data_IF_865920234004
#
_entry.id   IF_865920234004
#
_cell.length_a   1.000
_cell.length_b   1.000
_cell.length_c   1.000
_cell.angle_alpha   90.00
_cell.angle_beta   90.00
_cell.angle_gamma   90.00
#
_symmetry.space_group_name_H-M   'P 1'
#
loop_
_entity.id
_entity.type
_entity.pdbx_description
1 polymer ?
#
# COMPACT_ATOMS: atom_id res chain seq x y z
N UNK A 1 -17.65 23.35 8.86
CA UNK A 1 -16.87 22.58 9.12
C UNK A 1 -17.66 21.26 9.93
N UNK A 2 -18.07 19.98 8.91
CA UNK A 2 -18.50 18.97 10.02
C UNK A 2 -17.30 18.74 11.34
N UNK A 3 -17.30 18.52 12.80
CA UNK A 3 -16.82 18.28 13.52
C UNK A 3 -16.32 17.01 12.82
N UNK A 4 -14.74 16.23 12.85
CA UNK A 4 -14.34 15.51 12.07
C UNK A 4 -14.95 14.08 12.79
N UNK A 5 -16.36 13.62 12.98
CA UNK A 5 -16.54 12.30 13.28
C UNK A 5 -15.83 11.03 12.91
N UNK A 6 -14.85 11.06 13.14
CA UNK A 6 -14.05 9.66 13.30
C UNK A 6 -15.19 8.40 13.88
N UNK A 7 -16.34 8.28 13.68
CA UNK A 7 -17.19 7.19 14.37
C UNK A 7 -16.29 5.96 15.30
N UNK A 8 -15.89 6.47 16.29
CA UNK A 8 -15.42 5.06 17.27
C UNK A 8 -14.30 4.87 16.88
N UNK A 9 -13.08 5.08 15.96
CA UNK A 9 -12.16 5.52 16.41
C UNK A 9 -11.04 6.17 17.52
N UNK A 10 -11.40 6.66 17.99
CA UNK A 10 -11.01 7.70 19.11
C UNK A 10 -12.13 7.77 20.46
N UNK A 11 -12.57 6.54 20.41
CA UNK A 11 -13.83 6.54 21.74
C UNK A 11 -12.71 6.03 22.99
N UNK A 12 -11.75 5.04 22.77
CA UNK A 12 -10.65 4.54 23.66
C UNK A 12 -9.68 5.69 23.67
N UNK A 13 -9.72 6.85 22.70
CA UNK A 13 -8.23 7.45 23.21
C UNK A 13 -8.91 8.46 23.11
N UNK A 14 -9.13 9.57 24.00
CA UNK A 14 -9.87 10.75 23.82
C UNK A 14 -9.56 11.78 24.34
N UNK A 15 -8.12 11.88 24.15
CA UNK A 15 -7.00 12.90 24.57
C UNK A 15 -6.50 12.65 23.09
N UNK A 16 -6.05 11.32 22.22
CA UNK A 16 -5.68 11.76 20.86
C UNK A 16 -6.78 12.46 19.94
N UNK A 17 -7.98 12.29 20.14
CA UNK A 17 -8.67 12.95 19.42
C UNK A 17 -8.80 14.32 19.89
N UNK A 18 -9.02 14.28 20.91
CA UNK A 18 -8.57 16.18 20.78
C UNK A 18 -7.65 16.79 20.64
N UNK A 19 -6.61 16.09 20.33
CA UNK A 19 -5.21 16.49 19.81
C UNK A 19 -5.11 16.74 18.58
N UNK A 20 -6.13 15.54 17.43
CA UNK A 20 -6.48 15.22 16.36
C UNK A 20 -7.08 17.02 15.68
N UNK A 21 -8.34 17.30 16.57
CA UNK A 21 -8.99 17.88 16.23
C UNK A 21 -8.70 19.53 16.78
N UNK A 22 -7.87 19.88 17.71
CA UNK A 22 -7.44 20.92 18.07
C UNK A 22 -6.24 21.19 16.99
N UNK A 23 -5.19 20.55 17.07
CA UNK A 23 -3.90 20.92 16.40
C UNK A 23 -3.98 20.58 14.74
N UNK A 24 -4.58 19.41 14.65
CA UNK A 24 -4.49 19.11 13.01
C UNK A 24 -5.35 19.65 12.26
N UNK A 25 -6.84 19.96 12.64
CA UNK A 25 -7.82 20.67 12.33
C UNK A 25 -8.36 21.76 12.11
N UNK A 26 -8.08 22.37 13.61
CA UNK A 26 -8.75 23.50 14.11
C UNK A 26 -7.33 24.47 14.42
N UNK A 27 -6.11 24.16 13.96
CA UNK A 27 -4.82 24.66 13.78
C UNK A 27 -4.37 24.45 12.22
N UNK A 28 -3.62 23.56 12.03
CA UNK A 28 -2.75 23.12 10.92
C UNK A 28 -3.12 23.45 9.79
N UNK A 29 -4.55 22.56 9.81
CA UNK A 29 -5.23 22.64 8.16
C UNK A 29 -5.87 23.81 7.94
N UNK A 30 -6.31 24.81 9.00
CA UNK A 30 -6.91 26.54 8.62
C UNK A 30 -5.81 27.37 8.24
N UNK A 31 -4.45 27.31 8.40
CA UNK A 31 -3.17 27.74 8.24
C UNK A 31 -3.37 28.86 6.87
N UNK A 32 -3.19 30.04 6.49
CA UNK A 32 -3.43 30.13 5.51
C UNK A 32 -2.22 30.33 4.03
N UNK A 33 -1.27 29.66 5.06
CA UNK A 33 0.36 29.31 4.28
C UNK A 33 -0.09 28.38 2.89
N UNK A 34 -0.91 27.56 2.65
CA UNK A 34 -0.97 26.20 2.10
C UNK A 34 -2.76 26.30 1.91
N UNK A 35 -3.29 26.03 0.57
CA UNK A 35 -4.36 25.80 0.53
C UNK A 35 -4.93 24.85 0.66
N UNK A 36 -6.53 24.18 1.08
CA UNK A 36 -7.16 22.99 1.32
C UNK A 36 -6.35 22.11 0.70
N UNK A 37 -6.77 22.39 -0.83
CA UNK A 37 -6.27 21.47 -2.10
C UNK A 37 -5.31 21.06 -1.98
N UNK A 38 -3.81 21.93 -1.74
CA UNK A 38 -2.47 21.48 -1.79
C UNK A 38 -2.34 20.21 -0.06
N UNK A 39 -2.50 21.05 1.11
CA UNK A 39 -2.69 20.13 1.94
C UNK A 39 -3.47 18.50 1.53
N UNK A 40 -4.59 18.31 1.17
CA UNK A 40 -5.10 17.28 0.53
C UNK A 40 -3.98 16.60 -0.54
N UNK A 41 -3.53 17.29 -1.21
CA UNK A 41 -2.95 16.68 -1.86
C UNK A 41 -0.86 15.99 -1.34
N UNK A 42 -0.83 16.73 -0.63
CA UNK A 42 0.29 16.49 0.48
C UNK A 42 0.27 15.12 1.16
N UNK A 43 -1.03 14.93 1.81
CA UNK A 43 -1.55 13.89 2.87
C UNK A 43 -2.14 12.90 1.99
N UNK A 44 -2.38 12.74 0.86
CA UNK A 44 -2.09 11.75 0.15
C UNK A 44 -1.42 11.28 -0.28
N UNK A 45 -0.25 11.93 -0.63
CA UNK A 45 0.83 11.78 -0.98
C UNK A 45 1.78 10.81 0.05
N UNK A 46 1.66 11.37 1.49
CA UNK A 46 2.05 10.41 2.48
C UNK A 46 1.56 9.30 3.25
N UNK A 47 0.47 9.39 2.68
CA UNK A 47 -0.31 8.42 3.09
C UNK A 47 0.39 6.86 2.21
N UNK A 48 0.25 7.28 0.88
CA UNK A 48 0.54 6.61 -0.26
C UNK A 48 2.26 6.10 0.22
N UNK A 49 3.24 6.62 0.32
CA UNK A 49 4.14 6.54 0.75
C UNK A 49 4.00 5.86 2.19
N UNK A 50 3.67 5.84 3.09
CA UNK A 50 3.61 5.14 4.29
C UNK A 50 2.84 3.83 4.40
N UNK A 51 2.15 3.44 2.95
CA UNK A 51 1.40 2.09 3.05
C UNK A 51 0.13 2.09 3.93
N UNK A 52 -0.12 3.72 4.13
CA UNK A 52 -1.09 3.42 4.82
C UNK A 52 -2.80 3.45 4.45
N UNK A 53 -3.33 2.77 4.14
CA UNK A 53 -4.58 2.31 3.22
C UNK A 53 -5.93 3.11 3.68
N UNK A 54 -6.17 2.86 5.32
CA UNK A 54 -6.97 3.83 5.75
C UNK A 54 -6.77 5.61 5.81
N UNK A 55 -5.86 5.41 5.93
CA UNK A 55 -5.06 7.29 5.44
C UNK A 55 -5.14 8.05 4.16
N UNK A 56 -5.21 7.01 3.09
CA UNK A 56 -5.36 7.14 1.68
C UNK A 56 -6.94 6.83 1.22
N UNK A 57 -7.71 6.01 2.20
CA UNK A 57 -8.82 5.96 1.44
C UNK A 57 -9.43 7.39 1.84
N UNK A 58 -9.39 7.75 3.73
CA UNK A 58 -9.98 8.95 4.03
C UNK A 58 -9.33 10.19 3.56
N UNK A 59 -7.76 10.70 3.01
CA UNK A 59 -7.92 11.75 2.76
C UNK A 59 -7.91 11.55 1.03
N UNK A 60 -7.88 10.82 0.30
CA UNK A 60 -8.71 10.72 -1.30
C UNK A 60 -10.43 11.42 -1.22
N UNK A 61 -10.94 11.06 -0.39
CA UNK A 61 -11.96 11.60 -0.29
C UNK A 61 -12.04 13.20 0.12
N UNK A 62 -11.54 13.46 0.81
CA UNK A 62 -11.38 15.11 1.47
C UNK A 62 -10.48 15.53 -0.09
N UNK A 63 -9.50 15.13 -0.53
CA UNK A 63 -8.54 15.65 -1.68
C UNK A 63 -10.06 16.16 -2.55
N UNK A 64 -10.57 14.79 -3.37
CA UNK A 64 -11.58 15.27 -4.17
C UNK A 64 -12.88 16.31 -3.55
N UNK A 65 -13.21 16.37 -2.41
CA UNK A 65 -14.01 17.59 -1.82
C UNK A 65 -13.31 19.00 -1.35
N UNK A 66 -12.16 19.19 -1.87
CA UNK A 66 -11.32 20.00 -1.79
C UNK A 66 -10.79 20.55 -3.02
N UNK A 67 -11.03 19.71 -3.90
CA UNK A 67 -11.09 20.16 -5.55
C UNK A 67 -9.93 19.41 -6.24
N UNK A 68 -9.09 18.47 -5.57
CA UNK A 68 -7.84 17.93 -6.34
C UNK A 68 -9.15 16.86 -7.21
N UNK A 69 -8.65 16.50 -8.53
CA UNK A 69 -9.14 16.07 -9.80
C UNK A 69 -8.89 14.46 -9.36
N UNK A 70 -9.53 13.63 -10.20
CA UNK A 70 -9.04 12.19 -9.83
C UNK A 70 -8.14 11.57 -10.92
N UNK A 71 -7.71 12.23 -12.08
CA UNK A 71 -6.30 12.41 -13.37
C UNK A 71 -5.22 12.93 -12.53
N UNK A 72 -5.31 13.99 -11.45
CA UNK A 72 -4.25 14.55 -10.37
C UNK A 72 -3.97 13.13 -8.95
N UNK A 73 -5.01 13.15 -8.35
CA UNK A 73 -4.78 12.10 -7.37
C UNK A 73 -4.30 10.77 -8.31
N UNK A 74 -4.56 10.20 -9.00
CA UNK A 74 -3.46 8.75 -10.13
C UNK A 74 -2.21 9.58 -10.60
N UNK A 75 -1.97 10.53 -11.04
CA UNK A 75 -0.95 11.19 -11.07
C UNK A 75 0.31 11.64 -9.62
N UNK A 76 -0.62 11.84 -8.31
CA UNK A 76 0.37 11.87 -7.59
C UNK A 76 0.87 10.63 -7.03
N UNK A 77 -0.65 9.48 -6.89
CA UNK A 77 0.47 7.97 -6.81
C UNK A 77 1.32 7.48 -7.43
N UNK A 78 1.15 7.26 -8.99
CA UNK A 78 2.05 7.11 -10.21
C UNK A 78 3.35 7.90 -9.94
N UNK A 79 3.47 9.35 -9.28
CA UNK A 79 5.11 10.03 -8.89
C UNK A 79 5.62 9.35 -7.97
N UNK A 80 4.45 9.55 -6.71
CA UNK A 80 5.13 8.95 -5.48
C UNK A 80 5.68 7.35 -5.30
N UNK A 81 5.44 6.54 -6.53
CA UNK A 81 5.94 5.69 -5.74
C UNK A 81 7.36 5.32 -7.02
N UNK A 82 7.55 6.23 -7.82
CA UNK A 82 9.34 6.43 -8.00
C UNK A 82 10.00 6.46 -6.45
N UNK A 83 9.50 7.23 -5.59
CA UNK A 83 10.16 7.44 -4.11
C UNK A 83 9.87 6.89 -3.31
N UNK A 84 8.66 5.78 -3.14
CA UNK A 84 8.59 4.95 -2.23
C UNK A 84 8.28 3.19 -2.40
N UNK A 85 8.22 2.85 -4.03
CA UNK A 85 8.39 2.06 -4.08
C UNK A 85 6.96 1.52 -4.89
N UNK A 86 7.03 0.68 -5.73
CA UNK A 86 5.43 -0.10 -6.54
C UNK A 86 4.39 -0.42 -5.43
N UNK A 87 5.16 -1.03 -4.65
CA UNK A 87 4.36 -1.70 -3.78
C UNK A 87 3.35 -0.90 -2.88
N UNK A 88 3.75 0.57 -3.02
CA UNK A 88 2.95 1.47 -1.97
C UNK A 88 2.01 1.99 -3.11
N UNK A 89 2.20 2.83 -4.51
CA UNK A 89 1.82 3.12 -5.48
C UNK A 89 0.44 1.58 -5.97
N UNK A 90 0.66 1.07 -5.49
CA UNK A 90 -0.55 -0.38 -6.27
C UNK A 90 -1.54 -0.67 -5.19
N UNK A 91 -0.95 -0.66 -3.73
CA UNK A 91 -1.64 -0.49 -2.31
C UNK A 91 -2.64 0.98 -2.76
N UNK A 92 -2.00 2.26 -2.42
CA UNK A 92 -2.63 3.34 -3.09
C UNK A 92 -4.21 3.27 -4.08
N UNK A 93 -3.63 2.72 -5.34
CA UNK A 93 -4.27 2.89 -6.50
C UNK A 93 -5.51 1.83 -6.10
N UNK A 94 -5.40 0.89 -5.62
CA UNK A 94 -6.73 0.48 -5.02
C UNK A 94 -7.39 0.95 -4.14
N UNK A 95 -7.09 1.24 -3.19
CA UNK A 95 -7.62 1.82 -2.50
C UNK A 95 -8.30 3.12 -2.62
N UNK A 96 -8.20 3.98 -3.59
CA UNK A 96 -8.40 5.12 -4.60
C UNK A 96 -9.60 4.34 -5.30
N UNK A 97 -9.91 3.19 -6.12
CA UNK A 97 -10.74 2.73 -7.04
C UNK A 97 -11.84 2.79 -5.68
N UNK A 98 -11.21 2.01 -4.50
CA UNK A 98 -12.67 1.78 -4.11
C UNK A 98 -13.44 3.03 -3.65
N UNK A 99 -12.54 4.17 -2.96
CA UNK A 99 -13.23 5.66 -3.03
C UNK A 99 -14.12 6.10 -3.93
N UNK A 100 -13.62 5.80 -5.14
CA UNK A 100 -14.42 6.30 -6.41
C UNK A 100 -15.82 5.56 -7.02
N UNK A 101 -15.09 4.37 -6.63
CA UNK A 101 -16.69 3.25 -6.21
C UNK A 101 -17.46 3.97 -5.52
N UNK A 102 -16.97 3.89 -4.46
CA UNK A 102 -18.32 4.83 -3.36
C UNK A 102 -18.96 6.07 -3.53
N UNK A 103 -18.24 6.50 -4.46
CA UNK A 103 -18.82 7.57 -4.96
C UNK A 103 -19.34 7.75 -6.30
N UNK A 104 -19.63 7.15 -6.87
CA UNK A 104 -20.19 6.76 -8.22
C UNK A 104 -19.49 7.56 -8.80
N UNK A 105 -18.14 7.65 -9.05
CA UNK A 105 -17.57 8.02 -9.91
C UNK A 105 -16.35 7.12 -10.96
N UNK A 106 -16.29 7.65 -12.43
CA UNK A 106 -16.20 6.81 -13.18
C UNK A 106 -14.53 6.54 -13.08
N UNK A 107 -14.43 5.25 -13.18
CA UNK A 107 -13.03 4.23 -13.36
C UNK A 107 -12.19 4.25 -15.02
N UNK A 108 -11.26 4.24 -14.56
CA UNK A 108 -10.50 3.84 -16.10
C UNK A 108 -10.37 2.33 -16.10
N UNK A 109 -9.95 2.03 -17.27
CA UNK A 109 -9.24 -0.19 -17.69
C UNK A 109 -8.12 -0.43 -16.94
N UNK A 110 -8.26 -1.45 -17.01
CA UNK A 110 -7.20 -1.97 -16.23
C UNK A 110 -6.90 -2.70 -14.59
N UNK A 111 -5.80 -3.27 -14.58
CA UNK A 111 -5.84 -3.63 -13.19
C UNK A 111 -6.12 -2.47 -11.72
N UNK A 112 -5.12 -1.50 -12.12
CA UNK A 112 -5.37 -0.53 -11.17
C UNK A 112 -5.98 0.59 -12.42
N UNK A 113 -7.64 0.46 -12.23
CA UNK A 113 -8.35 1.99 -12.85
C UNK A 113 -8.31 3.37 -12.26
N UNK A 114 -8.16 3.49 -11.18
CA UNK A 114 -7.63 4.61 -10.31
C UNK A 114 -5.86 5.32 -10.42
N UNK A 115 -5.34 4.75 -11.42
CA UNK A 115 -4.25 5.05 -11.79
C UNK A 115 -3.43 4.36 -12.78
N UNK A 116 -4.15 4.63 -14.42
CA UNK A 116 -3.86 3.38 -15.43
C UNK A 116 -2.47 3.83 -15.75
N UNK A 117 -1.86 5.01 -15.18
CA UNK A 117 -0.45 5.03 -16.01
C UNK A 117 0.24 4.10 -14.96
N UNK A 118 0.59 3.75 -13.73
CA UNK A 118 0.99 3.25 -12.55
C UNK A 118 0.72 1.30 -13.54
N UNK A 119 -0.58 1.11 -14.18
CA UNK A 119 -0.60 -0.46 -14.89
C UNK A 119 0.37 -0.42 -15.90
N UNK A 120 0.54 0.40 -16.83
CA UNK A 120 1.46 0.49 -18.18
C UNK A 120 3.03 0.01 -17.29
N UNK A 121 3.27 0.91 -16.11
CA UNK A 121 4.58 1.18 -15.85
C UNK A 121 4.66 -0.43 -15.04
N UNK A 122 4.08 -0.95 -14.41
CA UNK A 122 4.03 -2.28 -13.67
C UNK A 122 3.69 -3.26 -14.86
N UNK A 123 3.53 -3.39 -16.01
CA UNK A 123 3.71 -4.39 -17.02
C UNK A 123 4.92 -3.87 -17.67
N UNK A 124 5.05 -3.31 -18.07
CA UNK A 124 6.42 -2.59 -18.73
C UNK A 124 7.62 -2.79 -17.95
N UNK A 125 8.13 -1.83 -17.11
CA UNK A 125 8.91 -1.85 -16.88
C UNK A 125 9.26 -2.77 -15.69
N UNK A 126 8.31 -3.13 -14.78
CA UNK A 126 8.65 -4.07 -13.68
C UNK A 126 8.70 -5.57 -14.27
N UNK A 127 7.47 -6.23 -14.88
CA UNK A 127 7.42 -7.46 -15.58
C UNK A 127 7.73 -7.45 -16.58
N UNK A 128 8.09 -6.68 -17.36
CA UNK A 128 8.67 -6.96 -18.83
C UNK A 128 9.79 -6.59 -19.21
N UNK A 129 10.82 -5.54 -18.59
CA UNK A 129 12.17 -5.09 -18.75
C UNK A 129 12.48 -5.99 -17.04
N UNK A 130 12.34 -5.32 -16.12
CA UNK A 130 13.35 -6.18 -14.68
C UNK A 130 13.01 -7.42 -14.32
N UNK A 131 12.12 -7.72 -14.42
CA UNK A 131 12.01 -8.98 -13.87
C UNK A 131 11.94 -10.33 -14.92
N UNK A 132 12.44 -9.83 -15.99
CA UNK A 132 12.99 -10.88 -17.66
C UNK A 132 14.64 -10.80 -17.61
N UNK A 133 15.02 -9.66 -17.01
CA UNK A 133 16.35 -9.84 -17.03
C UNK A 133 17.21 -10.72 -16.20
N UNK A 134 18.60 -11.65 -17.79
CA UNK A 134 19.34 -12.73 -17.13
C UNK A 134 20.32 -13.13 -16.09
N UNK A 135 20.42 -11.17 -15.07
CA UNK A 135 21.50 -11.91 -14.53
C UNK A 135 21.03 -12.25 -12.93
N UNK A 136 19.67 -11.94 -12.73
CA UNK A 136 19.54 -12.91 -11.35
C UNK A 136 17.78 -13.77 -11.97
N UNK A 137 17.84 -15.04 -11.22
CA UNK A 137 16.26 -15.69 -11.63
C UNK A 137 15.59 -15.59 -11.12
N UNK A 138 14.39 -16.06 -12.02
CA UNK A 138 12.73 -15.43 -11.10
C UNK A 138 12.60 -16.00 -10.05
N UNK A 139 13.26 -16.98 -9.29
CA UNK A 139 13.13 -18.05 -8.10
C UNK A 139 13.79 -16.72 -7.14
N UNK A 140 15.17 -16.30 -7.39
CA UNK A 140 15.92 -15.20 -6.95
C UNK A 140 14.88 -13.89 -6.65
N UNK A 141 15.29 -13.34 -7.62
CA UNK A 141 14.18 -12.42 -7.68
C UNK A 141 13.13 -11.90 -6.59
N UNK A 142 12.54 -13.44 -6.69
CA UNK A 142 11.17 -13.73 -5.62
C UNK A 142 11.98 -13.44 -4.57
N UNK A 143 12.59 -14.59 -4.29
CA UNK A 143 13.63 -14.05 -2.74
C UNK A 143 13.15 -13.00 -2.19
N UNK A 144 14.38 -11.82 -3.03
CA UNK A 144 14.39 -10.60 -2.80
C UNK A 144 12.92 -9.66 -2.25
N UNK A 145 12.16 -9.93 -3.18
CA UNK A 145 11.06 -9.31 -2.75
C UNK A 145 10.40 -9.71 -1.50
N UNK A 146 10.29 -10.73 -1.73
CA UNK A 146 9.42 -11.18 -0.29
C UNK A 146 10.13 -10.88 0.57
N UNK A 147 11.49 -11.17 0.86
CA UNK A 147 12.21 -10.18 1.75
C UNK A 147 11.96 -8.46 2.53
N UNK A 148 11.94 -8.28 0.89
CA UNK A 148 11.32 -6.45 0.75
C UNK A 148 10.07 -6.13 1.38
N UNK A 149 8.93 -7.10 1.33
CA UNK A 149 7.75 -6.59 1.46
C UNK A 149 7.62 -6.99 2.84
N UNK A 150 8.20 -8.33 3.01
CA UNK A 150 7.96 -8.63 4.80
C UNK A 150 8.40 -7.44 5.46
N UNK A 151 9.99 -7.13 5.43
CA UNK A 151 10.35 -6.14 6.10
C UNK A 151 9.71 -4.54 6.42
N UNK A 152 8.89 -4.57 5.25
CA UNK A 152 7.94 -3.23 5.01
C UNK A 152 6.66 -3.25 5.14
N UNK A 153 6.13 -4.15 6.58
CA UNK A 153 5.21 -4.35 6.20
C UNK A 153 3.88 -4.44 5.10
N UNK A 154 4.56 -4.76 3.87
CA UNK A 154 3.57 -4.74 3.01
C UNK A 154 2.70 -6.11 2.60
N UNK A 155 1.79 -6.31 3.70
CA UNK A 155 0.80 -7.42 3.66
C UNK A 155 0.42 -7.80 1.84
N UNK A 156 -0.35 -7.23 1.96
CA UNK A 156 -0.89 -7.62 0.33
C UNK A 156 -0.32 -7.68 -0.80
N UNK A 157 0.88 -6.74 -0.88
CA UNK A 157 2.21 -7.52 -1.76
C UNK A 157 2.33 -8.68 -1.40
N UNK A 158 2.91 -9.13 -0.18
CA UNK A 158 4.06 -9.50 0.55
C UNK A 158 2.75 -11.14 -0.11
N UNK A 159 1.55 -11.08 0.31
CA UNK A 159 0.59 -12.39 -0.60
C UNK A 159 0.84 -12.26 -1.99
N UNK A 160 1.33 -11.35 -2.53
CA UNK A 160 1.32 -11.61 -4.12
C UNK A 160 2.73 -12.60 -4.41
N UNK A 161 3.57 -12.13 -3.82
CA UNK A 161 5.00 -12.52 -4.04
C UNK A 161 5.38 -13.49 -3.10
N UNK A 162 4.60 -14.18 -2.42
CA UNK A 162 4.51 -15.51 -2.00
C UNK A 162 3.99 -16.57 -2.98
N UNK A 163 3.02 -16.28 -3.23
CA UNK A 163 2.45 -17.12 -4.93
C UNK A 163 3.07 -16.97 -5.61
N UNK A 164 4.01 -15.83 -6.22
CA UNK A 164 4.68 -16.54 -7.25
C UNK A 164 6.49 -16.62 -6.85
N UNK A 165 6.62 -16.69 -6.06
CA UNK A 165 7.72 -17.37 -5.19
C UNK A 165 7.61 -18.83 -5.11
N UNK A 166 6.32 -19.54 -5.03
CA UNK A 166 5.95 -20.86 -5.43
C UNK A 166 5.93 -21.10 -6.61
N UNK A 167 5.80 -20.53 -7.20
CA UNK A 167 5.33 -20.94 -9.09
C UNK A 167 6.64 -20.49 -9.72
N UNK A 168 7.52 -19.49 -8.82
CA UNK A 168 9.06 -19.77 -9.76
C UNK A 168 9.81 -20.55 -9.17
N UNK A 169 9.40 -21.44 -8.26
CA UNK A 169 9.83 -22.93 -7.55
C UNK A 169 10.53 -22.90 -6.29
N UNK A 170 10.34 -21.80 -5.62
CA UNK A 170 10.51 -21.74 -4.10
C UNK A 170 9.65 -22.49 -3.77
N UNK A 171 10.61 -23.51 -2.72
CA UNK A 171 10.10 -24.40 -1.70
C UNK A 171 9.38 -23.79 -0.24
N UNK A 172 8.29 -24.51 0.16
CA UNK A 172 7.62 -24.06 1.45
C UNK A 172 8.60 -23.46 2.30
N UNK A 173 9.85 -24.76 3.00
CA UNK A 173 10.87 -25.00 3.77
C UNK A 173 11.77 -23.52 3.42
N UNK A 174 11.85 -23.21 1.68
CA UNK A 174 12.67 -22.13 1.91
C UNK A 174 12.09 -20.50 2.04
N UNK A 175 10.79 -20.77 2.04
CA UNK A 175 10.33 -19.63 2.57
C UNK A 175 9.90 -19.40 3.80
N UNK A 176 10.03 -20.30 5.15
CA UNK A 176 9.59 -20.35 6.17
C UNK A 176 10.95 -19.85 6.68
N UNK A 177 11.75 -20.76 6.13
CA UNK A 177 13.55 -20.09 6.53
C UNK A 177 13.84 -18.65 6.07
N UNK A 178 13.30 -18.13 5.17
CA UNK A 178 13.53 -16.61 4.51
C UNK A 178 12.58 -15.65 5.40
N UNK A 179 11.25 -16.24 5.67
CA UNK A 179 10.62 -15.59 6.93
C UNK A 179 11.58 -15.36 8.39
N UNK A 180 11.97 -16.30 8.59
CA UNK A 180 12.64 -16.64 10.16
C UNK A 180 14.23 -15.67 9.85
N UNK A 181 14.73 -15.29 8.81
CA UNK A 181 16.52 -14.89 8.27
C UNK A 181 15.64 -13.09 8.66
N UNK A 182 14.60 -13.04 8.00
CA UNK A 182 14.15 -11.48 8.02
C UNK A 182 13.87 -10.92 8.93
N UNK A 183 12.91 -11.82 10.01
CA UNK A 183 12.75 -11.60 11.14
C UNK A 183 13.79 -10.53 12.37
N UNK A 184 15.22 -11.88 11.85
CA UNK A 184 16.06 -11.39 12.79
C UNK A 184 16.46 -9.61 12.67
N UNK A 185 16.31 -9.59 11.03
CA UNK A 185 16.85 -8.13 11.07
C UNK A 185 15.34 -7.04 11.10
N UNK A 186 14.01 -7.32 10.89
CA UNK A 186 13.34 -6.68 10.69
C UNK A 186 12.36 -6.70 11.85
N UNK A 187 12.68 -7.42 12.95
CA UNK A 187 11.79 -7.88 13.97
C UNK A 187 10.68 -8.68 14.46
N UNK A 188 9.98 -9.16 15.20
CA UNK A 188 9.11 -10.12 15.69
C UNK A 188 8.05 -9.76 14.93
N UNK A 189 7.23 -8.79 15.38
CA UNK A 189 6.11 -8.58 14.80
C UNK A 189 6.07 -8.55 13.26
N UNK A 190 7.05 -8.35 12.42
CA UNK A 190 6.78 -8.30 11.08
C UNK A 190 7.17 -9.76 10.15
N UNK A 191 7.68 -10.49 11.39
CA UNK A 191 7.72 -12.04 11.25
C UNK A 191 6.50 -12.76 11.47
N UNK A 192 6.08 -11.90 12.76
CA UNK A 192 4.55 -13.14 12.86
C UNK A 192 3.57 -12.42 12.19
N UNK A 193 3.58 -10.88 11.25
CA UNK A 193 2.56 -10.84 10.21
C UNK A 193 2.76 -12.08 8.69
N UNK A 194 4.27 -12.21 8.64
CA UNK A 194 4.38 -12.91 7.62
C UNK A 194 4.28 -14.29 7.84
N UNK A 195 4.66 -14.49 8.45
CA UNK A 195 3.96 -16.33 9.30
C UNK A 195 2.56 -16.51 8.92
N UNK A 196 2.04 -15.81 9.57
CA UNK A 196 0.15 -15.51 9.14
C UNK A 196 0.10 -15.60 7.52
N UNK A 197 0.57 -14.50 6.78
CA UNK A 197 -0.07 -14.49 5.81
C UNK A 197 0.15 -15.28 4.92
N UNK A 198 1.93 -16.56 5.08
CA UNK A 198 2.13 -17.54 4.78
C UNK A 198 1.34 -18.21 4.49
N UNK A 199 0.93 -19.05 6.01
CA UNK A 199 -0.48 -20.02 6.26
C UNK A 199 -1.32 -19.78 5.73
N UNK A 200 -2.10 -18.51 5.32
CA UNK A 200 -3.32 -18.47 4.55
C UNK A 200 -3.64 -18.65 3.05
N UNK A 201 -1.60 -18.57 2.49
CA UNK A 201 -1.38 -18.86 1.02
C UNK A 201 -1.37 -20.22 0.80
N UNK A 202 -1.01 -20.70 1.72
CA UNK A 202 -0.51 -22.51 1.77
C UNK A 202 -1.92 -22.97 2.26
N UNK A 203 -2.86 -22.44 2.81
CA UNK A 203 -4.01 -22.96 3.01
C UNK A 203 -5.32 -23.25 1.77
N UNK A 204 -5.46 -21.57 1.18
CA UNK A 204 -5.51 -21.27 -0.40
C UNK A 204 -4.95 -22.20 -1.53
N UNK A 205 -3.57 -22.62 -1.34
CA UNK A 205 -3.11 -23.77 -2.51
C UNK A 205 -3.46 -25.05 -1.95
N UNK A 206 -3.87 -25.59 -1.13
CA UNK A 206 -4.08 -26.42 -0.76
C UNK A 206 -2.81 -27.39 -0.50
N UNK A 207 -2.11 -26.77 0.22
CA UNK A 207 -0.53 -27.20 0.49
C UNK A 207 0.20 -27.38 2.07
N UNK A 208 0.73 -27.97 2.34
CA UNK A 208 0.98 -28.59 3.63
C UNK A 208 1.73 -27.26 4.45
N UNK A 209 1.67 -27.47 5.32
CA UNK A 209 3.08 -26.44 6.53
C UNK A 209 3.89 -26.87 6.25
N UNK A 210 5.06 -26.38 6.03
CA UNK A 210 6.65 -26.89 5.93
C UNK A 210 6.96 -27.31 7.49
N UNK A 211 7.84 -28.27 8.02
CA UNK A 211 8.26 -29.06 8.93
C UNK A 211 9.04 -28.53 9.96
#
# INVERSE_FOLDING_TARGET
DPELEFPGAFQQTPYLRDLLNKVVYAETWKRAELSPRDRSMITVAVGTAMYASSEVSYHVGRALDNGVTQEEIAEIITHVTFYSGFPTGVNAARVTAEVLESRCLPLGDGRFPAAPYLDELIGGLVYGETWTREQLSARDRSLATIAVTLSNYQTDQLRVHLNRGLDNGLTTQEISELIAQVTLYSGFPTGVNASRTFAEVLQERGMPLPD
#
